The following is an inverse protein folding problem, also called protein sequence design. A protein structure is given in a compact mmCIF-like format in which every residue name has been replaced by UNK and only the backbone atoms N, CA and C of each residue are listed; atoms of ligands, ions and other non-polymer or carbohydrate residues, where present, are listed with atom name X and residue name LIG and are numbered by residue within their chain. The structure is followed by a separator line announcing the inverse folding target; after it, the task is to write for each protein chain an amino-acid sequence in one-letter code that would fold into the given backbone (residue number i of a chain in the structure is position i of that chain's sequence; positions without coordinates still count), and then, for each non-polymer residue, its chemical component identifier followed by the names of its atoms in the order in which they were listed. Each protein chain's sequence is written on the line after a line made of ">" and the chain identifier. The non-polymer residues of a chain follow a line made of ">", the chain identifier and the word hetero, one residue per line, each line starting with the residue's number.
data_IF_717183182640
#
_entry.id   IF_717183182640
#
_cell.length_a   1.000
_cell.length_b   1.000
_cell.length_c   1.000
_cell.angle_alpha   90.00
_cell.angle_beta   90.00
_cell.angle_gamma   90.00
#
_symmetry.space_group_name_H-M   'P 1'
#
loop_
_entity.id
_entity.type
_entity.pdbx_description
1 polymer ?
#
# COMPACT_ATOMS: atom_id res chain seq x y z
N UNK A 1 -1.93 1.21 -15.32
CA UNK A 1 -2.34 2.01 -15.53
C UNK A 1 -1.77 3.37 -14.96
N UNK A 2 -1.48 4.64 -15.08
CA UNK A 2 -1.15 5.70 -14.42
C UNK A 2 -2.03 6.33 -13.34
N UNK A 3 -1.41 6.08 -11.82
CA UNK A 3 -2.29 6.47 -10.67
C UNK A 3 -3.49 7.74 -10.86
N UNK A 4 -3.07 8.98 -11.71
CA UNK A 4 -3.38 9.58 -11.75
C UNK A 4 -4.50 9.56 -13.07
N UNK A 5 -4.97 8.97 -13.74
CA UNK A 5 -6.29 7.82 -14.40
C UNK A 5 -7.31 7.10 -13.43
N UNK A 6 -6.61 6.82 -12.26
CA UNK A 6 -7.35 5.82 -11.65
C UNK A 6 -8.61 5.94 -11.68
N UNK A 7 -9.14 7.48 -10.74
CA UNK A 7 -9.84 8.27 -10.85
C UNK A 7 -11.36 8.05 -11.78
N UNK A 8 -10.37 8.64 -12.52
CA UNK A 8 -11.47 8.90 -14.14
C UNK A 8 -11.90 7.63 -14.47
N UNK A 9 -11.05 7.00 -14.22
CA UNK A 9 -11.33 5.47 -14.99
C UNK A 9 -12.44 4.99 -14.47
N UNK A 10 -12.10 4.68 -12.99
CA UNK A 10 -13.33 4.37 -11.90
C UNK A 10 -14.64 5.33 -12.44
N UNK A 11 -15.26 6.51 -12.63
CA UNK A 11 -15.92 7.15 -12.95
C UNK A 11 -16.52 7.53 -14.19
N UNK A 12 -15.79 6.53 -14.99
CA UNK A 12 -16.47 6.45 -16.63
C UNK A 12 -17.10 5.10 -16.77
N UNK A 13 -16.39 3.86 -15.70
CA UNK A 13 -16.73 2.49 -15.86
C UNK A 13 -15.67 2.17 -16.54
N UNK A 14 -14.48 2.54 -16.90
CA UNK A 14 -13.33 2.04 -17.68
C UNK A 14 -13.18 0.94 -16.87
N UNK A 15 -13.05 0.92 -15.99
CA UNK A 15 -12.40 -0.11 -14.69
C UNK A 15 -13.66 -0.35 -13.57
N UNK A 16 -13.80 -1.13 -13.26
CA UNK A 16 -14.67 -1.66 -12.26
C UNK A 16 -14.18 -1.43 -10.87
N UNK A 17 -13.06 -1.78 -10.61
CA UNK A 17 -11.98 -1.55 -9.08
C UNK A 17 -10.63 -1.95 -9.18
N UNK A 18 -10.24 -1.48 -8.33
CA UNK A 18 -8.76 -1.45 -8.06
C UNK A 18 -8.33 -1.75 -6.45
N UNK A 19 -6.84 -2.01 -6.12
CA UNK A 19 -6.34 -2.06 -5.12
C UNK A 19 -6.11 -1.28 -4.44
N UNK A 20 -5.75 -0.68 -3.17
CA UNK A 20 -4.63 -0.04 -2.92
C UNK A 20 -5.35 -0.21 -1.08
N UNK A 21 -4.13 0.54 -0.04
CA UNK A 21 -4.29 0.59 1.06
C UNK A 21 -5.61 1.92 1.65
N UNK A 22 -6.00 1.25 2.63
CA UNK A 22 -7.10 2.56 3.02
C UNK A 22 -6.85 3.75 2.64
N UNK A 23 -5.87 4.11 3.92
CA UNK A 23 -5.22 5.50 3.94
C UNK A 23 -5.18 6.48 2.15
N UNK A 24 -4.86 5.46 1.30
CA UNK A 24 -4.52 6.17 -0.46
C UNK A 24 -6.39 5.90 -0.56
N UNK A 25 -7.00 4.89 -0.42
CA UNK A 25 -8.63 5.10 -0.88
C UNK A 25 -9.42 6.64 -0.31
N UNK A 26 -8.98 7.46 1.22
CA UNK A 26 -9.57 7.81 1.60
C UNK A 26 -9.03 9.23 1.46
N UNK A 27 -7.43 9.33 0.93
CA UNK A 27 -6.91 10.89 0.56
C UNK A 27 -6.93 10.87 -0.82
N UNK A 28 -7.21 9.80 -1.74
CA UNK A 28 -7.52 10.24 -3.16
C UNK A 28 -8.91 10.28 -3.42
N UNK A 29 -9.79 10.22 -2.53
CA UNK A 29 -11.39 9.94 -2.42
C UNK A 29 -12.11 9.29 -3.59
N UNK A 30 -11.69 8.47 -3.31
CA UNK A 30 -11.81 7.25 -4.14
C UNK A 30 -13.51 6.52 -3.63
N UNK A 31 -13.81 6.72 -2.78
CA UNK A 31 -15.01 7.22 -1.63
C UNK A 31 -16.05 7.66 -2.56
N UNK A 32 -15.52 8.17 -3.79
CA UNK A 32 -17.02 9.42 -3.96
C UNK A 32 -17.31 8.47 -6.08
N UNK A 33 -16.17 7.15 -6.25
CA UNK A 33 -16.41 6.72 -7.30
C UNK A 33 -16.09 5.15 -7.38
N UNK A 34 -16.08 4.54 -5.76
CA UNK A 34 -16.18 3.06 -5.40
C UNK A 34 -17.23 3.00 -4.41
N UNK A 35 -18.25 1.88 -4.26
CA UNK A 35 -18.88 2.42 -2.90
C UNK A 35 -18.44 0.90 -2.10
N UNK A 36 -17.55 0.43 -2.80
CA UNK A 36 -17.68 -1.72 -1.39
C UNK A 36 -16.03 -1.57 -1.65
N UNK A 37 -15.51 -1.65 -0.54
CA UNK A 37 -14.22 -2.34 -0.17
C UNK A 37 -13.82 -3.53 0.42
N UNK A 38 -13.51 -4.57 0.10
CA UNK A 38 -13.13 -5.79 0.38
C UNK A 38 -11.97 -5.87 1.18
N UNK A 39 -11.85 -5.83 2.64
CA UNK A 39 -10.59 -5.99 3.36
C UNK A 39 -10.43 -7.11 3.31
N UNK A 40 -9.15 -7.61 2.46
CA UNK A 40 -8.54 -8.90 2.04
C UNK A 40 -7.20 -8.96 2.31
N UNK A 41 -6.15 -8.31 2.79
CA UNK A 41 -5.57 -7.76 3.86
C UNK A 41 -3.76 -8.48 2.86
N UNK A 42 -4.09 -8.59 1.74
CA UNK A 42 -3.56 -9.65 0.41
C UNK A 42 -2.54 -8.82 -0.14
N UNK A 43 -2.25 -7.88 0.03
CA UNK A 43 -1.33 -7.34 -0.09
C UNK A 43 -0.22 -6.50 0.95
N UNK A 44 1.09 -6.29 1.39
CA UNK A 44 2.24 -5.24 1.83
C UNK A 44 2.55 -4.15 0.95
N UNK A 45 2.26 -3.15 0.97
CA UNK A 45 2.53 -2.12 0.18
C UNK A 45 3.66 -1.53 1.22
N UNK A 46 4.35 -1.08 0.51
CA UNK A 46 5.79 -0.43 0.85
C UNK A 46 6.05 1.33 -0.50
N UNK A 47 6.37 2.13 0.45
CA UNK A 47 6.99 3.29 0.03
C UNK A 47 8.26 3.15 0.32
N UNK A 48 9.21 3.54 -0.74
CA UNK A 48 10.59 3.35 -0.89
C UNK A 48 11.00 5.04 -0.85
N UNK A 49 11.93 5.37 0.30
CA UNK A 49 12.15 6.91 0.12
C UNK A 49 13.24 6.32 -0.76
N UNK A 50 13.31 7.34 -1.82
CA UNK A 50 14.63 7.47 -2.85
C UNK A 50 15.58 8.57 -2.21
N UNK A 51 16.40 9.16 -2.59
CA UNK A 51 17.45 10.57 -3.33
C UNK A 51 18.61 10.01 -3.94
N UNK A 52 18.73 11.18 -4.79
CA UNK A 52 20.33 10.98 -5.58
C UNK A 52 21.31 10.54 -5.44
N UNK A 53 21.79 9.44 -5.00
CA UNK A 53 23.23 8.93 -4.64
C UNK A 53 24.18 10.37 -4.99
N UNK A 54 23.95 10.77 -6.31
CA UNK A 54 25.33 11.70 -6.43
C UNK A 54 25.21 13.09 -5.49
N UNK A 55 24.07 13.22 -5.27
CA UNK A 55 23.77 14.68 -4.79
C UNK A 55 23.78 13.90 -3.15
N UNK A 56 23.25 13.32 -2.79
CA UNK A 56 23.67 13.33 -1.72
C UNK A 56 25.03 12.84 -1.21
N UNK A 57 26.15 12.30 -1.67
CA UNK A 57 27.23 12.06 -1.40
C UNK A 57 28.14 13.57 -1.92
N UNK A 58 27.51 14.38 -2.79
CA UNK A 58 27.75 16.03 -2.53
C UNK A 58 27.79 17.06 -1.47
N UNK A 59 27.23 16.65 -0.25
CA UNK A 59 26.76 17.31 0.52
C UNK A 59 27.96 16.99 2.00
N UNK A 60 28.18 17.81 2.71
CA UNK A 60 29.25 17.59 3.72
C UNK A 60 28.45 16.12 4.51
N UNK A 61 29.65 15.86 5.39
CA UNK A 61 28.88 14.63 5.88
C UNK A 61 28.10 14.93 7.16
N UNK A 62 28.05 15.94 8.17
CA UNK A 62 26.91 16.79 8.86
C UNK A 62 25.39 16.38 8.15
N UNK A 63 25.48 17.07 6.60
CA UNK A 63 24.25 17.20 5.93
C UNK A 63 23.86 16.29 5.34
N UNK A 64 24.52 15.24 5.33
CA UNK A 64 24.16 13.56 4.59
C UNK A 64 23.81 13.09 6.58
N UNK A 65 24.35 12.97 7.27
CA UNK A 65 23.51 12.70 8.09
C UNK A 65 21.87 13.33 8.61
N UNK A 66 22.46 14.49 8.98
CA UNK A 66 20.76 15.28 8.94
C UNK A 66 19.96 14.76 8.00
N UNK A 67 19.86 14.24 7.16
CA UNK A 67 19.09 14.08 5.99
C UNK A 67 18.68 12.80 6.04
N UNK A 68 19.62 11.65 6.77
CA UNK A 68 19.59 10.09 6.88
C UNK A 68 18.85 9.72 8.19
N UNK A 69 18.99 10.50 9.50
CA UNK A 69 17.87 10.83 10.77
C UNK A 69 16.56 11.52 10.39
N UNK A 70 16.06 12.35 9.95
CA UNK A 70 15.09 13.11 9.28
C UNK A 70 14.17 12.17 8.48
N UNK A 71 14.84 11.62 7.57
CA UNK A 71 14.22 10.44 6.52
C UNK A 71 13.98 9.50 7.79
N UNK A 72 14.70 8.62 8.67
CA UNK A 72 14.44 7.92 9.32
C UNK A 72 13.21 8.04 10.28
N UNK A 73 13.15 9.13 11.33
CA UNK A 73 12.53 9.58 11.92
C UNK A 73 10.61 10.05 11.14
N UNK A 74 10.98 10.46 9.75
CA UNK A 74 9.49 10.70 9.33
C UNK A 74 9.00 9.71 8.76
N UNK A 75 9.76 8.22 8.47
CA UNK A 75 9.16 6.91 8.07
C UNK A 75 8.81 5.91 9.00
N UNK A 76 9.32 6.43 10.26
CA UNK A 76 9.02 5.55 11.65
C UNK A 76 7.83 6.49 12.09
N UNK A 77 7.49 7.78 12.09
CA UNK A 77 6.16 8.51 12.21
C UNK A 77 5.49 7.90 11.28
N UNK A 78 5.80 8.22 9.94
CA UNK A 78 4.26 7.98 9.16
C UNK A 78 3.87 6.54 9.36
N UNK A 79 4.60 5.57 9.28
CA UNK A 79 4.41 4.00 9.87
C UNK A 79 3.40 3.85 10.85
N UNK A 80 3.63 4.45 11.95
CA UNK A 80 2.99 4.58 13.46
C UNK A 80 1.48 5.53 13.10
N UNK A 81 1.27 6.55 12.35
CA UNK A 81 -0.01 6.88 11.88
C UNK A 81 -0.23 6.31 11.23
N UNK A 82 -0.19 5.22 9.86
CA UNK A 82 -0.77 4.58 9.67
C UNK A 82 -1.75 3.37 10.18
N UNK A 83 -1.16 2.75 10.94
CA UNK A 83 -1.10 1.89 12.16
C UNK A 83 -2.08 2.19 13.46
N UNK A 84 -1.61 3.37 13.63
CA UNK A 84 -3.08 4.04 14.79
C UNK A 84 -4.09 4.35 14.27
N UNK A 85 -4.19 5.01 13.05
CA UNK A 85 -4.76 5.75 12.28
C UNK A 85 -5.98 4.61 11.00
N UNK A 86 -5.99 3.59 11.01
CA UNK A 86 -6.78 2.68 10.32
C UNK A 86 -8.03 2.51 10.38
N UNK A 87 -8.50 1.92 11.32
CA UNK A 87 -9.71 2.28 11.95
C UNK A 87 -10.35 3.35 12.26
N UNK A 88 -9.85 4.25 12.66
CA UNK A 88 -10.58 5.80 12.27
C UNK A 88 -10.98 6.11 10.89
N UNK A 89 -9.75 5.30 9.74
CA UNK A 89 -10.50 5.80 9.20
C UNK A 89 -11.54 5.38 8.23
N UNK A 90 -11.44 3.93 8.22
CA UNK A 90 -12.10 3.19 7.93
C UNK A 90 -14.07 3.62 8.82
N UNK A 91 -14.06 4.29 9.61
CA UNK A 91 -14.59 4.61 10.51
C UNK A 91 -15.70 5.83 9.84
N UNK A 92 -14.66 6.49 9.54
CA UNK A 92 -15.18 7.83 8.51
C UNK A 92 -15.40 7.71 7.17
N UNK A 93 -14.86 6.13 6.54
CA UNK A 93 -15.39 6.04 5.37
C UNK A 93 -16.54 5.38 5.23
N UNK A 94 -16.63 4.51 6.36
CA UNK A 94 -18.26 3.76 6.83
C UNK A 94 -19.39 4.72 7.06
N UNK A 95 -19.38 6.27 7.79
CA UNK A 95 -19.85 6.98 8.26
C UNK A 95 -20.04 7.89 6.97
N UNK A 96 -19.48 8.11 5.80
CA UNK A 96 -19.54 8.48 4.21
C UNK A 96 -20.41 7.54 3.29
N UNK A 97 -20.83 6.47 3.79
CA UNK A 97 -21.34 5.99 2.97
C UNK A 97 -20.78 4.70 1.97
N UNK A 98 -19.68 4.25 2.56
CA UNK A 98 -18.61 3.16 1.91
C UNK A 98 -18.74 1.87 2.98
N UNK A 99 -19.26 0.89 1.85
CA UNK A 99 -19.55 -0.35 2.62
C UNK A 99 -18.31 -1.38 2.41
N UNK A 100 -17.80 -1.49 4.05
CA UNK A 100 -17.27 -2.80 4.13
C UNK A 100 -16.98 -4.31 4.17
N UNK A 101 -16.52 -5.08 3.43
CA UNK A 101 -16.71 -6.69 3.27
C UNK A 101 -15.54 -7.00 4.36
N UNK A 102 -15.51 -6.98 5.43
CA UNK A 102 -14.54 -8.38 6.48
C UNK A 102 -14.55 -9.94 6.45
N UNK A 103 -13.79 -10.30 5.40
CA UNK A 103 -13.42 -11.52 5.48
C UNK A 103 -12.98 -12.42 6.35
N UNK A 104 -13.70 -13.62 6.63
CA UNK A 104 -13.47 -14.74 7.91
C UNK A 104 -11.87 -15.47 7.43
N UNK A 105 -11.32 -15.91 8.49
CA UNK A 105 -10.34 -16.57 8.36
C UNK A 105 -10.13 -17.54 6.79
N UNK A 106 -11.78 -18.02 6.90
CA UNK A 106 -11.64 -19.10 5.72
C UNK A 106 -11.95 -18.52 4.35
N UNK A 107 -12.43 -17.33 4.38
CA UNK A 107 -12.26 -16.50 2.86
C UNK A 107 -11.29 -16.34 2.84
N UNK A 108 -10.32 -15.58 3.76
CA UNK A 108 -8.67 -14.71 3.60
C UNK A 108 -8.37 -16.35 3.00
N UNK A 109 -8.35 -17.67 3.45
CA UNK A 109 -7.45 -18.86 3.13
C UNK A 109 -7.95 -19.27 1.78
N UNK A 110 -9.26 -18.72 1.12
CA UNK A 110 -9.61 -19.12 -0.01
C UNK A 110 -8.99 -18.28 -0.88
N UNK A 111 -8.44 -16.86 -0.62
CA UNK A 111 -7.93 -15.95 -1.70
C UNK A 111 -5.66 -16.29 -1.39
N UNK A 112 -5.44 -16.87 -0.40
CA UNK A 112 -4.14 -17.26 -0.15
C UNK A 112 -4.13 -18.60 -1.09
N UNK A 113 -4.50 -19.51 -0.98
CA UNK A 113 -4.99 -20.71 -1.99
C UNK A 113 -4.94 -20.14 -3.22
N UNK A 114 -6.00 -19.36 -3.82
CA UNK A 114 -5.53 -18.92 -5.46
C UNK A 114 -4.91 -18.02 -5.83
N UNK A 115 -3.72 -17.77 -4.90
CA UNK A 115 -2.28 -16.27 -5.15
C UNK A 115 -1.23 -17.14 -4.99
N UNK A 116 -1.51 -18.91 -4.03
CA UNK A 116 -0.03 -19.30 -3.46
C UNK A 116 1.20 -19.28 -4.89
N UNK A 117 0.72 -19.71 -5.81
CA UNK A 117 1.42 -19.80 -7.25
C UNK A 117 2.50 -18.35 -7.86
N UNK A 118 1.85 -17.46 -7.35
CA UNK A 118 2.48 -16.26 -7.67
C UNK A 118 3.77 -16.21 -7.61
N UNK A 119 4.57 -16.87 -6.13
CA UNK A 119 6.01 -16.74 -5.89
C UNK A 119 6.76 -17.46 -6.73
N UNK A 120 6.17 -18.76 -6.75
CA UNK A 120 6.53 -19.75 -7.46
C UNK A 120 7.11 -19.13 -9.01
N UNK A 121 5.90 -18.37 -9.49
CA UNK A 121 6.01 -17.89 -10.91
C UNK A 121 6.75 -17.01 -10.75
N UNK A 122 7.37 -16.10 -10.08
CA UNK A 122 8.35 -14.96 -10.29
C UNK A 122 9.99 -15.26 -9.85
N UNK A 123 10.03 -16.50 -9.09
CA UNK A 123 11.03 -16.92 -8.43
C UNK A 123 12.08 -16.53 -8.99
N UNK A 124 11.96 -17.36 -10.78
CA UNK A 124 13.39 -16.89 -11.62
C UNK A 124 13.83 -15.27 -11.54
N UNK A 125 12.36 -14.38 -11.80
CA UNK A 125 12.91 -12.89 -11.64
C UNK A 125 13.03 -12.12 -10.58
N UNK A 126 12.44 -12.57 -9.51
CA UNK A 126 12.66 -11.52 -8.42
C UNK A 126 14.14 -12.45 -7.68
N UNK A 127 14.11 -13.24 -7.74
CA UNK A 127 15.39 -14.45 -6.91
C UNK A 127 14.64 -15.00 -5.65
N UNK A 128 14.96 -16.38 -5.99
CA UNK A 128 14.33 -17.12 -4.53
C UNK A 128 14.61 -16.54 -2.93
N UNK A 129 15.64 -16.57 -2.81
CA UNK A 129 16.50 -15.70 -1.56
C UNK A 129 15.85 -14.28 -1.02
N UNK A 130 15.02 -13.72 -2.38
CA UNK A 130 15.02 -12.44 -1.74
C UNK A 130 13.01 -12.66 -1.58
N UNK A 131 12.16 -13.93 -1.85
CA UNK A 131 10.80 -14.24 -1.79
C UNK A 131 11.10 -14.94 -0.13
N UNK A 132 12.34 -15.70 0.20
CA UNK A 132 12.50 -16.49 1.14
C UNK A 132 12.41 -15.30 2.53
N UNK A 133 13.36 -14.05 2.60
CA UNK A 133 12.72 -12.86 3.63
C UNK A 133 11.27 -12.37 3.83
N UNK A 134 10.13 -12.97 2.97
CA UNK A 134 9.24 -12.76 2.86
C UNK A 134 8.00 -13.88 3.22
N UNK A 135 8.78 -15.05 3.10
CA UNK A 135 8.02 -16.31 3.54
C UNK A 135 8.08 -16.72 5.10
N UNK A 136 8.68 -16.10 5.38
CA UNK A 136 8.72 -16.36 7.24
C UNK A 136 7.57 -15.74 8.05
#
# INVERSE_FOLDING_TARGET
>A
MDFSEVYTSLQQGTIDGQENPISVFESSKLNEVQKYVTLWDGVRDTTIWIMNTKKLESLSPENQAIITESAQEALQWGNDYLAGNEEEIIKKLEESGTVFTRLTDEEKEAFKTASAGIYDKYADEIGQDVIDLFRK
#
